data_IF_408586168317
#
_entry.id   IF_408586168317
#
_cell.length_a   1.000
_cell.length_b   1.000
_cell.length_c   1.000
_cell.angle_alpha   90.00
_cell.angle_beta   90.00
_cell.angle_gamma   90.00
#
_symmetry.space_group_name_H-M   'P 1'
#
loop_
_entity.id
_entity.type
_entity.pdbx_description
1 polymer ?
#
# COMPACT_ATOMS: atom_id res chain seq x y z
N UNK A 1 2.65 21.31 12.73
CA UNK A 1 2.65 20.26 13.46
C UNK A 1 3.47 19.06 11.84
N UNK A 2 3.06 18.57 10.97
CA UNK A 2 2.89 17.79 10.30
C UNK A 2 4.68 17.62 9.77
N UNK A 3 4.92 18.98 9.50
CA UNK A 3 6.55 19.06 8.93
C UNK A 3 7.88 18.26 10.27
N UNK A 4 7.24 18.61 11.00
CA UNK A 4 8.34 17.85 12.52
C UNK A 4 7.99 16.72 12.54
N UNK A 5 6.83 16.07 12.20
CA UNK A 5 7.03 14.34 12.35
C UNK A 5 7.36 13.46 11.09
N UNK A 6 7.02 14.52 10.18
CA UNK A 6 8.37 13.79 8.94
C UNK A 6 9.58 13.84 8.65
N UNK A 7 9.99 14.75 9.25
CA UNK A 7 11.38 15.09 9.66
C UNK A 7 11.95 14.16 10.57
N UNK A 8 10.99 13.76 11.82
CA UNK A 8 11.30 12.77 12.79
C UNK A 8 11.27 11.26 11.55
N UNK A 9 10.60 10.87 11.17
CA UNK A 9 10.26 9.93 10.69
C UNK A 9 11.92 9.45 9.28
N UNK A 10 12.08 10.98 8.45
CA UNK A 10 13.35 10.85 8.34
C UNK A 10 14.48 10.63 8.52
N UNK A 11 14.98 11.44 9.50
CA UNK A 11 15.76 11.20 10.49
C UNK A 11 16.07 9.84 11.08
N UNK A 12 14.61 8.69 11.58
CA UNK A 12 14.82 7.38 11.76
C UNK A 12 14.94 6.67 10.49
N UNK A 13 14.11 6.99 9.35
CA UNK A 13 14.98 5.71 8.25
C UNK A 13 16.46 5.80 8.07
N UNK A 14 16.95 7.75 7.98
CA UNK A 14 18.43 7.79 7.25
C UNK A 14 19.16 6.75 8.53
N UNK A 15 19.20 6.72 9.78
CA UNK A 15 19.75 6.00 11.36
C UNK A 15 19.41 4.80 10.64
N UNK A 16 18.33 4.11 10.44
CA UNK A 16 18.16 2.23 10.00
C UNK A 16 18.66 2.36 8.73
N UNK A 17 19.09 2.95 7.65
CA UNK A 17 19.74 2.87 6.83
C UNK A 17 20.74 2.34 7.09
N UNK A 18 21.68 3.40 7.94
CA UNK A 18 23.09 3.60 8.01
C UNK A 18 23.35 2.09 8.78
N UNK A 19 22.06 1.65 10.20
CA UNK A 19 22.98 0.51 10.93
C UNK A 19 22.39 -0.66 9.69
N UNK A 20 21.36 -0.39 8.89
CA UNK A 20 21.02 -2.28 8.12
C UNK A 20 22.89 -1.97 7.10
N UNK A 21 23.50 -1.35 6.89
CA UNK A 21 24.92 -1.57 6.33
C UNK A 21 25.89 -1.51 7.64
N UNK A 22 25.63 -1.77 9.07
CA UNK A 22 26.47 -2.18 9.73
C UNK A 22 27.45 -3.57 9.65
N UNK A 23 28.21 -3.64 9.76
CA UNK A 23 29.18 -4.39 10.08
C UNK A 23 28.80 -6.17 11.06
N UNK A 24 27.86 -5.37 11.89
CA UNK A 24 27.41 -6.14 12.96
C UNK A 24 26.14 -6.86 12.52
N UNK A 25 25.77 -8.16 12.68
CA UNK A 25 25.04 -8.62 12.52
C UNK A 25 23.63 -8.68 13.14
N UNK A 26 23.72 -8.41 14.16
CA UNK A 26 22.81 -8.45 15.39
C UNK A 26 21.88 -6.68 14.80
N UNK A 27 22.61 -5.86 14.71
CA UNK A 27 22.25 -4.48 14.33
C UNK A 27 21.69 -4.21 13.22
N UNK A 28 22.33 -5.36 12.32
CA UNK A 28 22.19 -4.94 10.78
C UNK A 28 20.61 -6.14 10.43
N UNK A 29 20.29 -6.72 11.09
CA UNK A 29 19.10 -7.63 10.83
C UNK A 29 17.93 -7.00 12.08
N UNK A 30 18.43 -6.16 13.20
CA UNK A 30 17.08 -5.50 13.36
C UNK A 30 16.87 -4.03 12.80
N UNK A 31 17.90 -3.58 12.09
CA UNK A 31 17.33 -2.27 11.22
C UNK A 31 16.72 -2.81 10.06
N UNK A 32 17.41 -3.58 9.60
CA UNK A 32 16.68 -4.40 8.02
C UNK A 32 14.77 -4.57 9.04
N UNK A 33 14.57 -5.22 9.48
CA UNK A 33 13.13 -5.72 10.18
C UNK A 33 12.63 -4.22 10.16
N UNK A 34 13.18 -3.18 10.94
CA UNK A 34 12.74 -2.22 11.33
C UNK A 34 12.40 -1.34 9.59
N UNK A 35 13.04 -1.24 8.64
CA UNK A 35 12.95 -0.80 7.43
C UNK A 35 12.13 -1.26 6.51
N UNK A 36 11.28 -2.80 6.78
CA UNK A 36 10.38 -3.03 6.40
C UNK A 36 9.04 -2.01 6.55
N UNK A 37 8.89 -1.50 7.61
CA UNK A 37 7.65 -0.50 8.03
C UNK A 37 8.12 0.99 7.26
N UNK A 38 9.55 1.00 6.07
CA UNK A 38 9.28 2.54 5.55
C UNK A 38 9.32 1.97 4.23
N UNK A 39 8.65 3.42 3.18
CA UNK A 39 9.01 3.05 1.58
C UNK A 39 10.37 3.21 1.14
N UNK A 40 10.93 2.67 -0.13
CA UNK A 40 12.29 2.64 -0.52
C UNK A 40 12.26 3.92 -0.76
N UNK A 41 11.79 4.78 -1.34
CA UNK A 41 12.41 6.41 -1.18
C UNK A 41 11.86 7.41 0.26
N UNK A 42 13.06 8.18 0.13
CA UNK A 42 13.38 8.84 1.53
C UNK A 42 12.26 9.90 1.32
N UNK A 43 11.44 10.32 -0.42
CA UNK A 43 10.45 11.31 -0.67
C UNK A 43 9.14 10.79 -0.02
N UNK A 44 9.13 10.03 -0.17
CA UNK A 44 7.68 8.44 -0.23
C UNK A 44 7.19 8.80 1.55
N UNK A 45 8.62 8.95 2.64
CA UNK A 45 8.15 9.28 3.55
C UNK A 45 7.49 10.14 4.17
N UNK A 46 6.06 9.30 5.17
CA UNK A 46 5.05 9.80 5.25
C UNK A 46 5.64 10.71 7.19
N UNK A 47 4.48 11.06 7.80
CA UNK A 47 4.45 11.53 9.15
C UNK A 47 4.32 11.13 10.03
N UNK A 48 3.56 9.83 10.29
CA UNK A 48 3.46 8.88 10.76
C UNK A 48 3.91 7.10 10.78
N UNK A 49 4.24 6.41 11.40
CA UNK A 49 4.75 5.10 11.39
C UNK A 49 3.95 3.89 10.66
N UNK A 50 2.38 4.13 10.86
CA UNK A 50 1.35 3.35 10.28
C UNK A 50 1.13 4.23 8.92
N UNK A 51 1.40 5.29 8.50
CA UNK A 51 1.64 5.77 6.99
C UNK A 51 2.97 5.22 6.44
N UNK A 52 3.86 5.44 6.42
CA UNK A 52 4.70 4.87 6.44
C UNK A 52 4.82 3.33 6.22
N UNK A 53 4.31 2.39 6.74
CA UNK A 53 3.89 1.07 6.80
C UNK A 53 2.90 0.85 5.22
N UNK A 54 1.84 1.62 5.84
CA UNK A 54 1.31 1.85 4.35
C UNK A 54 1.84 1.99 3.38
N UNK A 55 2.57 2.92 3.08
CA UNK A 55 3.04 3.57 2.00
C UNK A 55 3.76 2.75 1.28
N UNK A 56 4.67 1.76 2.28
CA UNK A 56 5.79 0.41 1.62
C UNK A 56 4.83 -0.77 1.21
N UNK A 57 3.54 -0.95 1.79
CA UNK A 57 2.72 -1.54 1.20
C UNK A 57 2.31 -1.31 -0.54
N UNK A 58 1.87 -0.12 -0.66
CA UNK A 58 1.44 0.25 -1.47
C UNK A 58 2.07 0.57 -2.61
N UNK A 59 3.23 0.64 -2.37
CA UNK A 59 4.60 1.03 -3.47
C UNK A 59 5.15 -0.55 -3.76
N UNK A 60 4.65 -1.26 -3.28
CA UNK A 60 5.62 -2.98 -3.70
C UNK A 60 5.11 -2.94 -5.25
N UNK A 61 3.32 -2.96 -5.71
CA UNK A 61 3.66 -3.29 -6.78
C UNK A 61 4.09 -2.39 -7.77
N UNK A 62 4.01 -1.25 -7.89
CA UNK A 62 5.16 -0.11 -8.54
C UNK A 62 6.95 -0.09 -8.65
N UNK A 63 7.26 -0.39 -7.59
CA UNK A 63 8.45 -0.55 -7.41
C UNK A 63 8.87 -1.89 -7.80
N UNK A 64 8.05 -2.72 -8.13
CA UNK A 64 8.57 -3.90 -8.40
C UNK A 64 8.29 -4.66 -9.90
N UNK A 65 7.15 -4.10 -10.23
CA UNK A 65 6.31 -4.51 -11.42
C UNK A 65 5.68 -3.84 -12.12
N UNK A 66 5.85 -2.20 -11.95
CA UNK A 66 4.81 -1.11 -12.41
C UNK A 66 3.97 -1.16 -12.36
N UNK A 67 2.87 -2.38 -11.20
CA UNK A 67 1.19 -2.33 -11.15
C UNK A 67 0.92 -1.75 -10.03
N UNK A 68 0.24 -0.69 -10.26
CA UNK A 68 -0.51 -0.26 -8.98
C UNK A 68 -1.26 -1.10 -8.49
N UNK A 69 -0.81 -2.08 -6.89
CA UNK A 69 -1.75 -2.81 -6.46
C UNK A 69 -3.44 -2.04 -5.99
N UNK A 70 -3.61 -0.82 -5.90
CA UNK A 70 -4.59 -0.10 -5.45
C UNK A 70 -5.57 0.19 -7.13
N UNK A 71 -4.64 0.19 -8.08
CA UNK A 71 -6.00 0.59 -8.67
C UNK A 71 -6.62 -0.63 -9.80
N UNK A 72 -5.83 -1.96 -9.36
CA UNK A 72 -6.16 -3.21 -9.81
C UNK A 72 -6.54 -3.97 -8.59
N UNK A 73 -7.17 -3.61 -7.77
CA UNK A 73 -7.85 -3.87 -6.21
C UNK A 73 -8.70 -4.89 -6.67
N UNK A 74 -9.80 -4.84 -7.05
CA UNK A 74 -10.95 -5.63 -7.54
C UNK A 74 -10.53 -6.68 -8.32
N UNK A 75 -10.10 -6.47 -9.54
CA UNK A 75 -9.53 -7.51 -10.90
C UNK A 75 -8.11 -8.13 -10.14
N UNK A 76 -7.47 -7.85 -9.07
CA UNK A 76 -6.51 -8.16 -8.83
C UNK A 76 -7.01 -9.91 -7.79
N UNK A 77 -8.37 -9.41 -6.79
CA UNK A 77 -9.19 -9.95 -6.23
C UNK A 77 -9.97 -11.01 -6.53
N UNK A 78 -10.55 -10.93 -7.78
CA UNK A 78 -11.14 -11.25 -8.73
C UNK A 78 -10.32 -12.90 -9.38
N UNK A 79 -8.95 -12.59 -9.53
CA UNK A 79 -8.17 -14.12 -9.77
C UNK A 79 -7.91 -14.33 -8.83
N UNK A 80 -7.81 -13.62 -7.69
CA UNK A 80 -7.14 -14.77 -6.74
C UNK A 80 -7.78 -16.12 -6.01
N UNK A 81 -6.48 -16.88 -6.19
CA UNK A 81 -7.41 -18.34 -5.24
C UNK A 81 -8.29 -17.90 -4.08
N UNK A 82 -9.01 -18.88 -3.62
CA UNK A 82 -9.91 -18.56 -2.62
C UNK A 82 -8.93 -18.26 -1.04
N UNK A 83 -8.21 -19.37 -1.05
CA UNK A 83 -7.05 -18.47 0.43
C UNK A 83 -5.93 -17.81 -0.02
N UNK A 84 -5.93 -17.39 -0.92
CA UNK A 84 -5.10 -15.71 -1.13
C UNK A 84 -6.11 -14.37 -0.69
N UNK A 85 -7.51 -14.89 -1.49
CA UNK A 85 -8.56 -14.06 -1.34
C UNK A 85 -8.28 -13.93 0.50
N UNK A 86 -8.50 -15.03 0.79
CA UNK A 86 -8.83 -15.20 2.09
C UNK A 86 -7.83 -14.71 3.40
N UNK A 87 -6.25 -14.99 2.68
CA UNK A 87 -5.42 -14.53 3.75
C UNK A 87 -5.55 -12.95 3.51
N UNK A 88 -5.63 -12.59 2.38
CA UNK A 88 -5.46 -10.85 2.35
C UNK A 88 -6.70 -10.38 2.75
N UNK A 89 -7.82 -10.97 3.21
CA UNK A 89 -8.63 -10.40 4.00
C UNK A 89 -9.14 -10.49 5.66
N UNK A 90 -7.99 -11.64 6.21
CA UNK A 90 -7.84 -11.66 7.19
C UNK A 90 -6.60 -10.97 7.61
N UNK A 91 -5.53 -10.94 7.15
CA UNK A 91 -4.28 -9.60 7.43
C UNK A 91 -5.14 -8.24 7.90
N UNK A 92 -6.07 -7.66 6.87
CA UNK A 92 -6.49 -6.36 6.40
C UNK A 92 -7.69 -6.09 7.79
N UNK A 93 -7.89 -7.38 8.05
CA UNK A 93 -9.29 -7.25 9.06
C UNK A 93 -8.66 -7.01 10.66
N UNK A 94 -7.29 -7.70 10.62
CA UNK A 94 -6.41 -7.54 11.13
C UNK A 94 -6.03 -6.22 11.85
N UNK A 95 -5.41 -5.37 10.98
CA UNK A 95 -5.16 -4.30 10.67
C UNK A 95 -6.60 -3.08 10.94
N UNK A 96 -7.93 -3.11 10.54
CA UNK A 96 -8.85 -2.75 10.90
C UNK A 96 -9.49 -2.88 12.39
N UNK A 97 -9.39 -3.95 12.67
CA UNK A 97 -9.21 -4.28 14.19
C UNK A 97 -8.89 -3.18 15.57
N UNK A 98 -7.52 -2.98 14.86
CA UNK A 98 -6.85 -2.08 16.26
C UNK A 98 -7.05 -0.57 15.74
N UNK A 99 -6.64 -0.14 14.50
CA UNK A 99 -7.46 1.01 14.09
C UNK A 99 -8.82 1.62 15.09
N UNK A 100 -9.73 0.34 14.78
CA UNK A 100 -11.37 0.54 15.37
C UNK A 100 -11.08 0.60 16.31
N UNK A 101 -10.34 -0.33 17.14
CA UNK A 101 -9.78 -0.16 19.01
C UNK A 101 -9.63 0.79 19.06
N UNK A 102 -8.42 1.80 18.47
CA UNK A 102 -7.89 2.69 18.77
C UNK A 102 -8.67 4.03 19.10
N UNK A 103 -9.70 4.49 18.05
CA UNK A 103 -11.36 4.98 17.48
C UNK A 103 -11.65 4.76 19.19
N UNK A 104 -11.79 3.64 19.44
CA UNK A 104 -12.75 3.54 20.76
C UNK A 104 -12.27 3.60 21.86
N UNK A 105 -11.12 3.22 22.09
CA UNK A 105 -10.20 3.49 23.35
C UNK A 105 -10.39 5.00 23.28
N UNK A 106 -9.77 5.84 22.68
CA UNK A 106 -10.02 7.22 22.52
C UNK A 106 -10.97 7.88 22.74
N UNK A 107 -12.22 7.79 22.01
CA UNK A 107 -13.66 8.27 22.45
C UNK A 107 -13.92 7.63 24.05
N UNK A 108 -13.71 6.27 24.41
CA UNK A 108 -14.06 6.12 25.93
C UNK A 108 -13.41 6.68 26.66
N UNK A 109 -11.96 7.12 26.75
CA UNK A 109 -11.35 7.77 27.65
C UNK A 109 -11.42 9.22 27.68
N UNK A 110 -12.17 9.87 26.33
CA UNK A 110 -12.74 11.64 25.98
C UNK A 110 -14.42 11.12 27.46
N UNK A 111 -14.99 10.16 26.88
CA UNK A 111 -16.55 10.19 27.47
C UNK A 111 -15.86 9.83 29.34
N UNK A 112 -15.41 8.85 29.43
CA UNK A 112 -14.88 8.99 30.84
C UNK A 112 -14.42 10.25 31.92
N UNK A 113 -13.66 11.30 31.69
CA UNK A 113 -13.40 12.37 31.93
C UNK A 113 -14.67 12.93 31.72
N UNK A 114 -15.44 13.41 30.69
CA UNK A 114 -16.55 13.99 30.86
C UNK A 114 -17.64 13.59 31.63
N UNK A 115 -17.67 12.48 32.30
CA UNK A 115 -18.71 11.94 32.89
C UNK A 115 -18.42 12.65 34.66
N UNK A 116 -16.70 13.05 34.79
CA UNK A 116 -16.71 13.03 36.37
C UNK A 116 -17.58 14.00 36.97
N UNK A 117 -18.12 15.21 35.91
CA UNK A 117 -19.01 15.95 37.00
C UNK A 117 -20.43 15.41 36.82
N UNK A 118 -20.54 14.38 36.66
CA UNK A 118 -22.39 13.77 37.07
C UNK A 118 -22.27 12.09 37.38
N UNK A 119 -21.14 11.69 37.75
CA UNK A 119 -20.87 10.57 38.54
C UNK A 119 -20.51 10.42 39.91
N UNK A 120 -20.87 10.03 40.64
CA UNK A 120 -20.66 9.91 42.25
C UNK A 120 -19.15 9.26 42.96
N UNK A 121 -18.77 8.04 41.60
CA UNK A 121 -17.84 7.27 41.67
C UNK A 121 -16.95 7.54 40.95
N UNK A 122 -16.20 9.05 40.91
CA UNK A 122 -14.88 9.72 40.15
C UNK A 122 -14.05 8.95 40.03
N UNK A 123 -13.55 7.77 40.74
CA UNK A 123 -12.44 6.91 41.11
C UNK A 123 -12.60 5.85 39.86
N UNK A 124 -13.72 5.64 39.62
CA UNK A 124 -13.71 4.22 38.85
C UNK A 124 -13.81 5.07 37.43
N UNK A 125 -14.87 6.11 37.03
CA UNK A 125 -14.20 7.01 35.74
C UNK A 125 -12.86 7.35 35.50
N UNK A 126 -11.98 7.71 36.44
CA UNK A 126 -10.68 7.79 36.38
C UNK A 126 -9.62 6.45 35.69
N UNK A 127 -10.51 5.68 36.35
CA UNK A 127 -9.46 3.90 36.92
C UNK A 127 -9.66 3.42 35.51
N UNK A 128 -10.97 3.89 34.70
CA UNK A 128 -11.52 3.76 33.25
C UNK A 128 -10.68 4.15 32.41
N UNK A 129 -10.41 5.59 32.58
CA UNK A 129 -10.22 6.36 31.62
C UNK A 129 -8.74 6.85 31.53
N UNK A 130 -7.84 5.97 32.59
CA UNK A 130 -6.75 5.61 32.97
C UNK A 130 -6.37 4.67 31.73
N UNK A 131 -7.04 3.73 31.65
CA UNK A 131 -6.67 2.26 31.34
C UNK A 131 -6.99 2.07 29.81
N UNK A 132 -7.76 3.18 29.64
CA UNK A 132 -8.29 2.82 28.21
C UNK A 132 -6.82 3.90 27.48
N UNK A 133 -6.25 5.08 28.09
CA UNK A 133 -4.96 5.56 27.83
C UNK A 133 -4.04 5.14 27.54
N UNK A 134 -4.08 4.24 28.56
CA UNK A 134 -2.84 2.70 29.05
C UNK A 134 -2.70 1.79 27.69
N UNK A 135 -3.93 1.64 26.94
CA UNK A 135 -3.89 0.56 26.25
C UNK A 135 -3.65 1.23 24.52
N UNK A 136 -3.81 2.52 24.20
CA UNK A 136 -3.68 2.97 23.38
C UNK A 136 -2.40 2.79 22.49
N UNK A 137 -1.14 2.63 23.12
CA UNK A 137 0.04 2.55 22.57
C UNK A 137 0.25 1.68 22.18
N UNK A 138 -0.03 0.46 22.84
CA UNK A 138 0.39 -1.23 22.24
C UNK A 138 -0.90 -1.70 20.95
N UNK A 139 -2.13 -1.15 21.24
CA UNK A 139 -3.00 -1.20 19.98
C UNK A 139 -2.45 -0.09 19.12
N UNK A 140 -1.64 1.16 18.82
CA UNK A 140 -1.03 1.22 17.75
C UNK A 140 0.16 1.05 17.42
N UNK A 141 0.79 0.16 18.25
CA UNK A 141 1.96 -0.59 18.07
C UNK A 141 1.15 -1.89 16.88
N UNK A 142 0.53 -2.42 17.41
CA UNK A 142 0.13 -3.71 16.75
C UNK A 142 -0.46 -3.53 15.67
N UNK A 143 -1.65 -2.35 15.11
CA UNK A 143 -1.55 -1.69 13.67
C UNK A 143 -0.77 -1.57 12.74
N UNK A 144 0.39 -0.74 13.47
CA UNK A 144 1.60 -0.85 12.58
C UNK A 144 2.44 -2.31 12.25
N UNK A 145 2.61 -3.09 13.10
CA UNK A 145 2.97 -4.20 13.25
C UNK A 145 2.12 -5.00 11.71
N UNK A 146 0.61 -5.13 12.38
CA UNK A 146 -0.42 -5.92 11.03
C UNK A 146 -0.23 -5.61 9.63
N UNK A 147 0.34 -3.88 9.43
CA UNK A 147 0.54 -3.61 8.46
C UNK A 147 1.90 -4.85 7.46
N UNK A 148 2.76 -5.20 8.24
CA UNK A 148 3.50 -5.81 7.55
C UNK A 148 2.95 -7.00 6.71
N UNK A 149 2.04 -7.69 7.91
CA UNK A 149 1.42 -9.04 7.50
C UNK A 149 0.54 -9.09 6.58
N UNK A 150 -0.19 -7.66 6.18
CA UNK A 150 -0.92 -7.29 5.23
C UNK A 150 -0.07 -7.60 4.08
N UNK A 151 0.97 -5.92 4.06
CA UNK A 151 2.05 -6.24 2.81
C UNK A 151 2.58 -7.93 2.07
N UNK A 152 2.66 -8.79 3.33
CA UNK A 152 3.11 -10.04 2.58
C UNK A 152 2.07 -10.74 2.01
N UNK A 153 0.54 -10.59 2.08
CA UNK A 153 -0.39 -11.18 1.83
C UNK A 153 -0.62 -10.69 0.27
N UNK A 154 -0.36 -8.95 0.27
CA UNK A 154 -0.56 -8.61 -1.31
C UNK A 154 0.09 -8.63 -1.62
N UNK A 155 1.82 -8.90 -1.53
CA UNK A 155 2.76 -9.28 -2.22
C UNK A 155 2.09 -10.71 -2.94
N UNK A 156 2.01 -11.90 -2.19
CA UNK A 156 1.70 -13.14 -2.20
C UNK A 156 0.49 -13.32 -3.53
N UNK A 157 -0.66 -11.91 -3.50
CA UNK A 157 -2.05 -12.00 -3.74
C UNK A 157 -1.50 -11.41 -5.14
N UNK A 158 0.01 -10.50 -5.37
CA UNK A 158 0.26 -9.89 -6.72
C UNK A 158 0.84 -11.35 -7.41
N UNK A 159 1.82 -11.53 -6.84
CA UNK A 159 2.55 -12.61 -7.25
C UNK A 159 1.85 -13.74 -7.78
N UNK A 160 1.33 -14.30 -7.22
CA UNK A 160 0.04 -15.15 -8.23
C UNK A 160 -0.89 -14.94 -8.98
N UNK A 161 -1.40 -14.04 -8.87
CA UNK A 161 -2.34 -13.09 -10.01
C UNK A 161 -2.12 -12.44 -11.04
N UNK A 162 -0.81 -11.95 -11.41
CA UNK A 162 -0.45 -11.04 -12.23
C UNK A 162 -0.55 -11.83 -13.79
N UNK A 163 0.02 -13.03 -13.35
CA UNK A 163 0.16 -14.09 -14.74
C UNK A 163 -1.17 -14.09 -15.28
N UNK A 164 -2.37 -14.82 -14.30
CA UNK A 164 -4.02 -14.64 -15.15
C UNK A 164 -4.46 -13.07 -15.64
N UNK A 165 -3.58 -12.26 -14.95
CA UNK A 165 -3.93 -11.02 -14.79
C UNK A 165 -4.38 -10.48 -16.59
N UNK A 166 -2.69 -10.61 -16.55
CA UNK A 166 -2.35 -10.89 -18.38
C UNK A 166 -3.08 -11.26 -19.26
N UNK A 167 -3.29 -12.72 -19.19
CA UNK A 167 -3.97 -14.00 -19.81
C UNK A 167 -5.42 -13.32 -20.13
N UNK A 168 -6.09 -12.86 -19.01
CA UNK A 168 -7.17 -12.04 -18.94
C UNK A 168 -7.82 -11.33 -19.82
N UNK A 169 -6.53 -10.29 -19.49
CA UNK A 169 -6.67 -9.06 -20.41
C UNK A 169 -6.29 -9.35 -22.04
N UNK A 170 -5.78 -10.45 -22.32
CA UNK A 170 -5.42 -10.86 -23.84
C UNK A 170 -4.19 -10.12 -23.99
N UNK A 171 -3.09 -9.60 -23.02
CA UNK A 171 -1.84 -8.99 -23.30
C UNK A 171 -0.67 -10.00 -22.87
N UNK A 172 0.35 -10.39 -23.68
CA UNK A 172 1.51 -10.80 -23.49
C UNK A 172 1.91 -10.33 -22.89
N UNK A 173 2.62 -11.00 -21.25
CA UNK A 173 3.80 -10.81 -20.95
C UNK A 173 5.09 -10.99 -21.15
N UNK A 174 5.76 -9.90 -21.37
CA UNK A 174 6.97 -10.01 -21.71
C UNK A 174 8.05 -10.69 -20.77
N UNK A 175 8.89 -11.60 -21.22
CA UNK A 175 10.35 -12.05 -20.85
C UNK A 175 10.96 -11.02 -20.25
N UNK A 176 11.22 -10.07 -20.78
CA UNK A 176 12.35 -9.19 -20.21
C UNK A 176 11.71 -8.40 -19.30
N UNK A 177 11.85 -8.23 -17.41
CA UNK A 177 11.49 -7.98 -16.71
C UNK A 177 11.27 -6.54 -16.63
N UNK A 178 12.44 -5.47 -17.14
CA UNK A 178 11.72 -3.88 -17.54
C UNK A 178 10.81 -3.79 -18.52
N UNK A 179 10.57 -4.60 -19.34
CA UNK A 179 9.41 -4.41 -20.52
C UNK A 179 8.11 -4.59 -19.81
N UNK A 180 8.20 -6.20 -19.38
CA UNK A 180 7.37 -6.19 -18.40
C UNK A 180 6.57 -5.16 -17.20
N UNK A 181 7.80 -4.48 -16.61
CA UNK A 181 7.47 -3.47 -15.42
C UNK A 181 6.88 -2.15 -16.18
N UNK A 182 7.69 -2.08 -17.61
CA UNK A 182 6.76 -0.80 -18.46
C UNK A 182 5.42 -0.78 -18.89
N UNK A 183 5.09 -2.32 -19.68
CA UNK A 183 3.92 -2.91 -20.04
C UNK A 183 2.82 -2.49 -18.73
N UNK A 184 2.92 -2.78 -17.51
CA UNK A 184 2.08 -2.66 -16.43
C UNK A 184 2.21 -1.33 -15.88
N UNK A 185 3.11 -0.24 -16.15
CA UNK A 185 2.97 1.09 -15.69
C UNK A 185 1.95 1.93 -17.15
N UNK A 186 1.61 1.29 -18.08
CA UNK A 186 1.33 2.27 -19.44
C UNK A 186 -0.44 1.53 -18.98
N UNK A 187 -0.50 0.66 -18.50
CA UNK A 187 -1.52 -0.55 -17.97
C UNK A 187 -2.40 0.56 -17.31
N UNK A 188 -1.64 0.82 -15.79
CA UNK A 188 -1.57 1.53 -14.40
C UNK A 188 -1.79 2.69 -14.77
N UNK A 189 -1.69 3.46 -15.40
CA UNK A 189 -1.72 4.78 -16.44
C UNK A 189 -2.59 5.22 -16.96
N UNK A 190 -3.11 4.43 -17.88
CA UNK A 190 -4.33 4.19 -18.99
C UNK A 190 -5.26 4.21 -17.84
N UNK A 191 -5.70 2.78 -17.31
CA UNK A 191 -6.58 3.50 -16.35
C UNK A 191 -7.06 4.38 -15.19
N UNK A 192 -5.82 4.73 -14.40
CA UNK A 192 -5.63 6.05 -14.13
C UNK A 192 -5.99 7.21 -14.70
N UNK A 193 -5.44 7.90 -15.78
CA UNK A 193 -5.39 9.11 -16.42
C UNK A 193 -6.04 9.28 -17.96
N UNK A 194 -6.90 7.71 -18.55
CA UNK A 194 -7.00 7.85 -19.20
C UNK A 194 -6.51 8.37 -20.73
N UNK A 195 -4.98 7.78 -20.72
CA UNK A 195 -4.15 8.14 -21.73
C UNK A 195 -3.95 7.15 -23.12
N UNK A 196 -4.90 7.44 -23.79
CA UNK A 196 -4.44 6.50 -24.99
C UNK A 196 -3.33 6.49 -25.63
N UNK A 197 -2.51 7.29 -25.62
CA UNK A 197 -1.10 7.10 -26.49
C UNK A 197 -0.44 6.04 -25.94
N UNK A 198 -0.25 5.13 -24.86
CA UNK A 198 0.44 4.30 -24.14
C UNK A 198 -0.19 2.88 -23.93
N UNK A 199 -1.72 3.17 -24.23
CA UNK A 199 -2.29 1.54 -24.13
C UNK A 199 -2.58 1.07 -24.81
N UNK A 200 -2.69 1.66 -26.27
CA UNK A 200 -2.39 1.15 -28.06
C UNK A 200 -1.07 0.58 -27.83
N UNK A 201 0.20 0.63 -27.54
CA UNK A 201 1.26 0.11 -27.59
C UNK A 201 0.99 -1.03 -26.74
N UNK A 202 0.91 -1.85 -25.39
CA UNK A 202 0.31 -2.30 -24.92
C UNK A 202 -0.44 -3.55 -25.40
N UNK A 203 -1.53 -3.13 -26.36
CA UNK A 203 -2.15 -3.77 -26.89
C UNK A 203 -1.36 -4.67 -28.57
N UNK A 204 -0.82 -3.27 -29.53
CA UNK A 204 -0.12 -3.61 -30.80
C UNK A 204 0.79 -4.50 -30.48
N UNK A 205 2.13 -4.32 -29.23
CA UNK A 205 3.04 -5.02 -29.67
C UNK A 205 2.88 -6.54 -29.12
N UNK A 206 1.42 -7.29 -29.03
CA UNK A 206 0.98 -8.34 -28.41
C UNK A 206 0.37 -8.81 -29.93
N UNK A 207 -0.35 -7.86 -30.77
CA UNK A 207 -0.71 -8.27 -31.58
C UNK A 207 0.35 -8.22 -33.22
N UNK A 208 1.34 -7.90 -32.80
CA UNK A 208 2.61 -7.93 -34.02
C UNK A 208 3.15 -9.23 -34.73
N UNK A 209 1.99 -10.56 -34.04
CA UNK A 209 2.93 -11.22 -35.50
C UNK A 209 1.32 -11.73 -36.13
N UNK A 210 0.43 -10.68 -36.39
CA UNK A 210 -0.31 -11.14 -37.46
C UNK A 210 -2.09 -10.12 -37.47
N UNK A 211 -1.33 -9.57 -38.74
CA UNK A 211 -2.54 -8.36 -38.95
C UNK A 211 -3.36 -7.55 -38.41
N UNK A 212 -2.67 -6.31 -38.54
CA UNK A 212 -3.94 -5.50 -38.56
C UNK A 212 -3.57 -4.01 -39.61
N UNK A 213 -4.58 -3.88 -40.94
CA UNK A 213 -4.70 -3.37 -41.35
C UNK A 213 -4.98 -1.79 -40.23
N UNK A 214 -4.60 -1.02 -40.01
CA UNK A 214 -4.30 0.35 -39.56
C UNK A 214 -5.60 0.75 -40.26
N UNK A 215 -6.91 1.56 -40.30
CA UNK A 215 -7.50 2.11 -40.92
C UNK A 215 -6.99 3.37 -41.14
N UNK A 216 -7.29 4.19 -42.95
CA UNK A 216 -6.72 5.08 -43.40
C UNK A 216 -6.72 5.91 -42.29
N UNK A 217 -5.93 6.85 -42.37
CA UNK A 217 -5.82 8.32 -42.03
C UNK A 217 -6.88 9.26 -42.01
N UNK A 218 -7.23 9.82 -40.96
CA UNK A 218 -8.42 11.03 -41.32
C UNK A 218 -7.59 12.20 -41.61
N UNK A 219 -7.57 12.18 -42.79
CA UNK A 219 -7.33 13.52 -43.68
C UNK A 219 -7.46 14.98 -43.08
N UNK A 220 -6.43 15.42 -43.37
CA UNK A 220 -6.16 17.29 -42.07
C UNK A 220 -8.35 17.78 -42.28
N UNK A 221 -8.41 17.98 -41.05
CA UNK A 221 -9.77 18.56 -41.09
C UNK A 221 -10.03 19.93 -41.62
N UNK A 222 -10.35 20.60 -42.79
CA UNK A 222 -10.26 21.33 -43.10
C UNK A 222 -11.24 22.14 -42.21
N UNK A 223 -11.35 23.43 -40.96
CA UNK A 223 -12.15 24.32 -40.65
C UNK A 223 -12.79 25.02 -41.74
N UNK A 224 -14.01 24.69 -42.11
CA UNK A 224 -14.27 26.08 -42.56
C UNK A 224 -15.30 26.89 -41.67
N UNK A 225 -15.01 27.93 -41.84
CA UNK A 225 -15.86 29.49 -41.12
C UNK A 225 -17.14 29.02 -40.53
#
# INVERSE_FOLDING_TARGET
MKKRLTRRQRREFIKLSVLADSVNPILRASATEKLKLYPESIADIMPTRMGNALKSMEKYGVSRFGIDTQTFWYELQALAIDDVRKSTQDTRAAVDFFVCSLAHLSLLAVLCVASIPIVNEVWIALALGGLCLLLIPPCYSQAVMNILEWRWSVQALLHLTRGEFAKRLQISVPEDPAAERQMWSALTDYVHFGRDDDYLKVFTRSRGKGDLHLPPDPGPVHSKM
#
